data_IF_860873759401
#
_entry.id   IF_860873759401
#
_cell.length_a   1.000
_cell.length_b   1.000
_cell.length_c   1.000
_cell.angle_alpha   90.00
_cell.angle_beta   90.00
_cell.angle_gamma   90.00
#
_symmetry.space_group_name_H-M   'P 1'
#
loop_
_entity.id
_entity.type
_entity.pdbx_description
1 polymer ?
2 non-polymer ?
3 non-polymer ?
4 non-polymer ?
5 non-polymer ?
6 non-polymer ?
7 non-polymer ?
8 water ?
#
# COMPACT_ATOMS: atom_id res chain seq x y z
N UNK A 6 -22.62 10.97 21.09
CA UNK A 6 -21.19 10.78 21.51
C UNK A 6 -20.22 11.12 20.37
N UNK A 7 -19.33 12.11 20.59
CA UNK A 7 -18.36 12.53 19.59
C UNK A 7 -17.43 11.41 19.13
N UNK A 8 -16.83 11.59 17.97
CA UNK A 8 -15.94 10.60 17.40
C UNK A 8 -14.81 11.22 16.61
N UNK A 9 -13.70 10.47 16.45
CA UNK A 9 -12.57 10.99 15.68
C UNK A 9 -12.77 10.65 14.20
N UNK A 10 -13.80 9.87 13.92
CA UNK A 10 -14.09 9.44 12.56
C UNK A 10 -15.41 10.02 12.01
N UNK A 11 -15.50 10.06 10.68
CA UNK A 11 -16.70 10.52 9.99
C UNK A 11 -16.87 9.59 8.79
N UNK A 12 -18.03 8.95 8.70
CA UNK A 12 -18.34 7.99 7.63
C UNK A 12 -18.80 8.68 6.34
N UNK A 13 -18.75 7.95 5.23
CA UNK A 13 -19.18 8.48 3.93
C UNK A 13 -19.67 7.37 3.04
N UNK A 14 -20.76 7.60 2.32
CA UNK A 14 -21.21 6.60 1.38
C UNK A 14 -20.63 7.10 0.07
N UNK A 15 -20.60 6.26 -0.96
CA UNK A 15 -20.03 6.70 -2.22
C UNK A 15 -20.64 8.01 -2.70
N UNK A 16 -21.92 8.19 -2.42
CA UNK A 16 -22.66 9.37 -2.83
C UNK A 16 -22.09 10.66 -2.24
N UNK A 17 -21.86 10.66 -0.93
CA UNK A 17 -21.35 11.83 -0.24
C UNK A 17 -19.87 12.10 -0.53
N UNK A 18 -19.10 11.03 -0.72
CA UNK A 18 -17.68 11.18 -0.97
C UNK A 18 -17.39 11.74 -2.36
N UNK A 19 -18.11 11.26 -3.37
CA UNK A 19 -17.88 11.74 -4.73
C UNK A 19 -18.11 13.23 -4.86
N UNK A 20 -19.09 13.75 -4.12
CA UNK A 20 -19.39 15.17 -4.16
C UNK A 20 -18.14 16.01 -3.90
N UNK A 21 -17.27 15.51 -3.03
CA UNK A 21 -16.04 16.21 -2.67
C UNK A 21 -15.01 16.28 -3.79
N UNK A 22 -15.38 15.76 -4.95
CA UNK A 22 -14.47 15.78 -6.09
C UNK A 22 -14.24 17.20 -6.57
N UNK A 23 -15.28 18.03 -6.47
CA UNK A 23 -15.22 19.41 -6.93
C UNK A 23 -14.82 19.37 -8.40
N UNK A 24 -13.90 20.23 -8.81
CA UNK A 24 -13.49 20.26 -10.21
C UNK A 24 -12.13 19.62 -10.43
N UNK A 25 -11.97 18.40 -9.92
CA UNK A 25 -10.71 17.68 -10.08
C UNK A 25 -10.66 16.97 -11.44
N UNK A 26 -9.59 17.21 -12.20
CA UNK A 26 -9.42 16.60 -13.53
C UNK A 26 -9.09 15.12 -13.45
N UNK A 27 -9.56 14.37 -14.45
CA UNK A 27 -9.27 12.94 -14.53
C UNK A 27 -8.20 12.79 -15.60
N UNK A 28 -6.95 12.63 -15.18
CA UNK A 28 -5.85 12.49 -16.13
C UNK A 28 -5.43 11.04 -16.29
N UNK A 29 -6.40 10.16 -16.56
CA UNK A 29 -6.08 8.75 -16.72
C UNK A 29 -7.05 8.12 -17.71
N UNK A 30 -6.52 7.36 -18.66
CA UNK A 30 -7.35 6.68 -19.67
C UNK A 30 -7.61 5.23 -19.29
N UNK A 31 -8.41 4.54 -20.10
CA UNK A 31 -8.72 3.13 -19.83
C UNK A 31 -7.50 2.23 -19.99
N UNK A 32 -6.73 2.45 -21.05
CA UNK A 32 -5.54 1.64 -21.29
C UNK A 32 -4.62 1.76 -20.08
N UNK A 33 -4.36 2.99 -19.65
CA UNK A 33 -3.50 3.23 -18.50
C UNK A 33 -4.06 2.57 -17.25
N UNK A 34 -5.33 2.82 -16.96
CA UNK A 34 -5.97 2.21 -15.80
C UNK A 34 -5.77 0.70 -15.84
N UNK A 35 -5.96 0.10 -17.01
CA UNK A 35 -5.78 -1.34 -17.19
C UNK A 35 -4.37 -1.73 -16.80
N UNK A 36 -3.39 -0.97 -17.25
CA UNK A 36 -2.00 -1.26 -16.94
C UNK A 36 -1.68 -1.13 -15.47
N UNK A 37 -2.67 -0.76 -14.67
CA UNK A 37 -2.46 -0.59 -13.24
C UNK A 37 -3.30 -1.61 -12.47
N UNK A 38 -4.42 -2.00 -13.06
CA UNK A 38 -5.34 -2.95 -12.45
C UNK A 38 -4.74 -4.33 -12.23
N UNK A 39 -5.01 -4.90 -11.06
CA UNK A 39 -4.50 -6.22 -10.74
C UNK A 39 -5.52 -7.32 -11.05
N UNK A 40 -5.02 -8.54 -11.22
CA UNK A 40 -5.89 -9.68 -11.51
C UNK A 40 -6.98 -9.81 -10.45
N UNK A 41 -8.23 -9.68 -10.86
CA UNK A 41 -9.32 -9.80 -9.92
C UNK A 41 -10.00 -8.50 -9.57
N UNK A 42 -9.27 -7.39 -9.66
CA UNK A 42 -9.83 -6.08 -9.36
C UNK A 42 -10.82 -5.60 -10.42
N UNK A 43 -11.92 -5.00 -9.96
CA UNK A 43 -12.97 -4.52 -10.84
C UNK A 43 -12.93 -3.01 -11.09
N UNK A 44 -11.89 -2.35 -10.60
CA UNK A 44 -11.79 -0.89 -10.75
C UNK A 44 -11.96 -0.33 -12.18
N UNK A 45 -12.92 0.58 -12.34
CA UNK A 45 -13.16 1.23 -13.62
C UNK A 45 -12.95 2.74 -13.47
N UNK A 46 -13.08 3.47 -14.57
CA UNK A 46 -12.89 4.91 -14.53
C UNK A 46 -13.89 5.63 -13.62
N UNK A 47 -15.10 5.10 -13.53
CA UNK A 47 -16.10 5.72 -12.67
C UNK A 47 -15.59 5.74 -11.23
N UNK A 48 -15.17 4.58 -10.72
CA UNK A 48 -14.66 4.52 -9.35
C UNK A 48 -13.46 5.44 -9.19
N UNK A 49 -12.68 5.60 -10.26
CA UNK A 49 -11.53 6.47 -10.19
C UNK A 49 -11.96 7.94 -10.05
N UNK A 50 -13.14 8.27 -10.56
CA UNK A 50 -13.64 9.64 -10.47
C UNK A 50 -14.40 9.90 -9.18
N UNK A 51 -15.18 8.93 -8.75
CA UNK A 51 -15.97 9.10 -7.53
C UNK A 51 -15.23 8.82 -6.22
N UNK A 52 -14.18 8.01 -6.29
CA UNK A 52 -13.43 7.68 -5.09
C UNK A 52 -11.99 8.19 -5.06
N UNK A 53 -11.24 7.92 -6.10
CA UNK A 53 -9.85 8.35 -6.12
C UNK A 53 -9.61 9.83 -6.37
N UNK A 54 -10.56 10.52 -7.00
CA UNK A 54 -10.38 11.95 -7.27
C UNK A 54 -10.54 12.80 -6.01
N UNK A 55 -11.59 12.56 -5.22
CA UNK A 55 -11.76 13.35 -3.99
C UNK A 55 -10.51 13.12 -3.13
N UNK A 56 -10.05 11.87 -3.13
CA UNK A 56 -8.88 11.47 -2.38
C UNK A 56 -7.64 12.25 -2.81
N UNK A 57 -7.38 12.33 -4.11
CA UNK A 57 -6.22 13.08 -4.57
C UNK A 57 -6.37 14.53 -4.16
N UNK A 58 -7.60 15.02 -4.13
CA UNK A 58 -7.84 16.40 -3.74
C UNK A 58 -7.45 16.55 -2.27
N UNK A 59 -8.08 15.76 -1.39
CA UNK A 59 -7.77 15.83 0.03
C UNK A 59 -6.26 15.78 0.28
N UNK A 60 -5.58 14.88 -0.41
CA UNK A 60 -4.14 14.75 -0.24
C UNK A 60 -3.36 15.99 -0.63
N UNK A 61 -3.68 16.59 -1.78
CA UNK A 61 -2.94 17.77 -2.17
C UNK A 61 -3.23 18.95 -1.26
N UNK A 62 -4.38 18.92 -0.60
CA UNK A 62 -4.70 19.97 0.36
C UNK A 62 -3.78 19.79 1.57
N UNK A 63 -3.71 18.55 2.06
CA UNK A 63 -2.87 18.21 3.21
C UNK A 63 -1.37 18.38 2.95
N UNK A 64 -0.95 18.17 1.71
CA UNK A 64 0.46 18.29 1.38
C UNK A 64 0.91 19.74 1.57
N UNK A 65 -0.03 20.66 1.37
CA UNK A 65 0.26 22.08 1.52
C UNK A 65 0.26 22.40 3.00
N UNK A 66 -0.85 22.09 3.67
CA UNK A 66 -0.99 22.33 5.09
C UNK A 66 0.20 21.75 5.84
N UNK A 67 0.36 20.43 5.76
CA UNK A 67 1.45 19.75 6.44
C UNK A 67 2.82 20.36 6.16
N UNK A 68 2.92 21.19 5.12
CA UNK A 68 4.20 21.80 4.80
C UNK A 68 4.56 22.85 5.84
N UNK A 69 3.55 23.46 6.44
CA UNK A 69 3.75 24.47 7.48
C UNK A 69 4.45 23.88 8.69
N UNK A 70 3.91 22.79 9.21
CA UNK A 70 4.47 22.12 10.38
C UNK A 70 5.99 21.98 10.32
N UNK A 71 6.53 21.67 9.14
CA UNK A 71 7.97 21.54 9.02
C UNK A 71 8.63 22.91 8.91
N UNK A 72 7.87 23.87 8.42
CA UNK A 72 8.35 25.23 8.27
C UNK A 72 8.45 25.87 9.65
N UNK A 73 7.39 25.72 10.44
CA UNK A 73 7.35 26.28 11.80
C UNK A 73 8.52 25.77 12.63
N UNK A 74 8.76 24.47 12.58
CA UNK A 74 9.87 23.90 13.34
C UNK A 74 11.19 24.44 12.82
N UNK A 75 11.20 24.86 11.56
CA UNK A 75 12.40 25.41 10.96
C UNK A 75 12.60 26.83 11.47
N UNK A 76 11.49 27.57 11.58
CA UNK A 76 11.52 28.93 12.08
C UNK A 76 12.02 28.91 13.51
N UNK A 77 11.31 28.17 14.37
CA UNK A 77 11.68 28.03 15.77
C UNK A 77 13.17 27.75 15.90
N UNK A 78 13.68 26.81 15.10
CA UNK A 78 15.08 26.40 15.13
C UNK A 78 16.06 27.44 14.58
N UNK A 79 15.53 28.56 14.07
CA UNK A 79 16.40 29.58 13.54
C UNK A 79 17.09 29.10 12.28
N UNK A 80 16.68 27.94 11.79
CA UNK A 80 17.23 27.34 10.58
C UNK A 80 16.91 28.18 9.35
N UNK A 81 17.75 28.08 8.31
CA UNK A 81 17.47 28.86 7.10
C UNK A 81 16.11 28.36 6.63
N UNK A 82 15.32 29.22 6.01
CA UNK A 82 13.99 28.81 5.58
C UNK A 82 13.98 27.95 4.31
N UNK A 83 13.73 26.65 4.55
CA UNK A 83 13.64 25.58 3.55
C UNK A 83 13.75 25.88 2.06
N UNK A 84 14.59 25.10 1.40
CA UNK A 84 14.84 25.19 -0.05
C UNK A 84 13.61 24.70 -0.83
N UNK A 85 13.11 25.53 -1.75
CA UNK A 85 11.94 25.23 -2.60
C UNK A 85 12.01 23.99 -3.49
N UNK A 86 13.17 23.73 -4.08
CA UNK A 86 13.32 22.57 -4.97
C UNK A 86 13.36 21.26 -4.21
N UNK A 87 13.48 21.35 -2.89
CA UNK A 87 13.55 20.15 -2.06
C UNK A 87 12.66 20.20 -0.83
N UNK A 88 11.36 19.99 -1.01
CA UNK A 88 10.42 20.02 0.11
C UNK A 88 10.62 18.76 0.95
N UNK A 89 9.89 18.66 2.06
CA UNK A 89 9.98 17.49 2.91
C UNK A 89 9.04 16.47 2.30
N UNK A 90 9.58 15.33 1.83
CA UNK A 90 8.79 14.27 1.22
C UNK A 90 7.54 13.93 2.03
N UNK A 91 6.38 13.94 1.39
CA UNK A 91 5.11 13.60 2.02
C UNK A 91 5.02 12.07 1.94
N UNK A 92 4.80 11.44 3.09
CA UNK A 92 4.75 9.98 3.16
C UNK A 92 3.35 9.42 3.31
N UNK A 93 2.94 8.59 2.36
CA UNK A 93 1.61 8.00 2.42
C UNK A 93 1.72 6.50 2.62
N UNK A 94 1.06 6.00 3.67
CA UNK A 94 1.10 4.57 3.93
C UNK A 94 -0.17 3.90 3.41
N UNK A 95 -0.02 2.76 2.76
CA UNK A 95 -1.17 2.01 2.24
C UNK A 95 -1.07 0.62 2.84
N UNK A 96 -2.05 0.28 3.66
CA UNK A 96 -2.05 -1.01 4.33
C UNK A 96 -3.29 -1.82 4.05
N UNK A 97 -3.24 -3.09 4.43
CA UNK A 97 -4.36 -3.98 4.23
C UNK A 97 -3.91 -5.41 4.02
N UNK A 98 -4.87 -6.31 4.02
CA UNK A 98 -4.63 -7.72 3.84
C UNK A 98 -4.13 -8.10 2.44
N UNK A 99 -3.61 -9.31 2.35
CA UNK A 99 -3.16 -9.87 1.09
C UNK A 99 -4.46 -10.07 0.31
N UNK A 100 -4.43 -9.81 -0.99
CA UNK A 100 -5.58 -10.01 -1.89
C UNK A 100 -6.78 -9.07 -1.73
N UNK A 101 -6.58 -7.89 -1.13
CA UNK A 101 -7.69 -6.97 -0.96
C UNK A 101 -7.65 -5.87 -2.01
N UNK A 102 -6.65 -5.91 -2.88
CA UNK A 102 -6.53 -4.91 -3.93
C UNK A 102 -5.77 -3.64 -3.56
N UNK A 103 -5.17 -3.60 -2.36
CA UNK A 103 -4.44 -2.42 -1.91
C UNK A 103 -3.28 -2.02 -2.83
N UNK A 104 -2.73 -2.96 -3.59
CA UNK A 104 -1.64 -2.62 -4.50
C UNK A 104 -2.18 -1.87 -5.71
N UNK A 105 -3.36 -2.26 -6.16
CA UNK A 105 -3.97 -1.57 -7.28
C UNK A 105 -4.26 -0.17 -6.72
N UNK A 106 -4.85 -0.12 -5.53
CA UNK A 106 -5.13 1.17 -4.91
C UNK A 106 -3.89 2.04 -4.91
N UNK A 107 -2.77 1.48 -4.48
CA UNK A 107 -1.52 2.24 -4.43
C UNK A 107 -1.08 2.69 -5.81
N UNK A 108 -1.09 1.77 -6.78
CA UNK A 108 -0.68 2.11 -8.14
C UNK A 108 -1.54 3.21 -8.74
N UNK A 109 -2.85 3.10 -8.59
CA UNK A 109 -3.75 4.11 -9.11
C UNK A 109 -3.40 5.45 -8.46
N UNK A 110 -3.29 5.44 -7.14
CA UNK A 110 -2.95 6.66 -6.40
C UNK A 110 -1.68 7.29 -6.93
N UNK A 111 -0.66 6.48 -7.17
CA UNK A 111 0.59 7.00 -7.69
C UNK A 111 0.37 7.69 -9.03
N UNK A 112 -0.40 7.05 -9.90
CA UNK A 112 -0.67 7.59 -11.23
C UNK A 112 -1.34 8.95 -11.13
N UNK A 113 -2.43 9.03 -10.38
CA UNK A 113 -3.13 10.29 -10.23
C UNK A 113 -2.22 11.40 -9.72
N UNK A 114 -1.61 11.21 -8.55
CA UNK A 114 -0.74 12.24 -7.97
C UNK A 114 0.41 12.67 -8.87
N UNK A 115 0.94 11.75 -9.66
CA UNK A 115 2.05 12.08 -10.56
C UNK A 115 1.53 13.04 -11.62
N UNK A 116 0.23 12.99 -11.86
CA UNK A 116 -0.40 13.84 -12.85
C UNK A 116 -1.08 15.06 -12.23
N UNK A 117 -0.38 15.73 -11.34
CA UNK A 117 -0.93 16.92 -10.70
C UNK A 117 -0.15 18.09 -11.28
N UNK A 118 -0.88 19.09 -11.76
CA UNK A 118 -0.32 20.30 -12.37
C UNK A 118 1.20 20.40 -12.51
N UNK A 119 1.90 20.55 -11.39
CA UNK A 119 3.36 20.69 -11.44
C UNK A 119 4.16 19.39 -11.56
N UNK A 120 3.47 18.29 -11.81
CA UNK A 120 4.08 16.96 -11.95
C UNK A 120 5.15 16.61 -10.92
N UNK A 121 4.72 16.29 -9.70
CA UNK A 121 5.62 15.93 -8.59
C UNK A 121 6.23 14.54 -8.77
N UNK A 122 7.43 14.34 -8.24
CA UNK A 122 8.06 13.02 -8.33
C UNK A 122 7.36 12.18 -7.28
N UNK A 123 6.61 11.18 -7.73
CA UNK A 123 5.86 10.30 -6.83
C UNK A 123 6.26 8.84 -6.96
N UNK A 124 7.09 8.39 -6.01
CA UNK A 124 7.55 7.01 -6.01
C UNK A 124 6.64 6.08 -5.24
N UNK A 125 6.70 4.80 -5.58
CA UNK A 125 5.91 3.76 -4.91
C UNK A 125 6.84 2.64 -4.49
N UNK A 126 6.83 2.30 -3.21
CA UNK A 126 7.68 1.22 -2.72
C UNK A 126 6.87 0.25 -1.88
N UNK A 127 6.97 -1.03 -2.20
CA UNK A 127 6.26 -2.05 -1.43
C UNK A 127 7.27 -2.59 -0.43
N UNK A 128 6.78 -3.16 0.66
CA UNK A 128 7.65 -3.70 1.69
C UNK A 128 8.25 -5.06 1.35
N UNK A 129 7.88 -5.62 0.22
CA UNK A 129 8.41 -6.91 -0.23
C UNK A 129 9.92 -6.97 -0.19
N UNK A 130 10.57 -5.93 -0.70
CA UNK A 130 12.02 -5.88 -0.74
C UNK A 130 12.69 -5.89 0.63
N UNK A 131 11.91 -5.65 1.68
CA UNK A 131 12.45 -5.65 3.01
C UNK A 131 12.22 -6.98 3.71
N UNK A 132 11.70 -7.96 2.97
CA UNK A 132 11.50 -9.29 3.52
C UNK A 132 12.88 -9.92 3.68
N UNK A 133 13.08 -10.71 4.73
CA UNK A 133 14.36 -11.38 4.89
C UNK A 133 14.41 -12.41 3.77
N UNK A 134 15.60 -12.69 3.24
CA UNK A 134 15.73 -13.69 2.15
C UNK A 134 15.33 -15.06 2.69
N UNK A 135 14.93 -15.98 1.81
CA UNK A 135 14.50 -17.31 2.25
C UNK A 135 15.50 -18.00 3.17
N UNK A 136 16.78 -17.94 2.82
CA UNK A 136 17.81 -18.59 3.63
C UNK A 136 17.76 -18.03 5.05
N UNK A 137 17.59 -16.73 5.17
CA UNK A 137 17.52 -16.13 6.49
C UNK A 137 16.21 -16.48 7.21
N UNK A 138 15.12 -16.59 6.44
CA UNK A 138 13.85 -16.94 7.03
C UNK A 138 13.88 -18.37 7.57
N UNK A 139 14.47 -19.29 6.81
CA UNK A 139 14.59 -20.69 7.23
C UNK A 139 15.40 -20.70 8.53
N UNK A 140 16.49 -19.96 8.54
CA UNK A 140 17.32 -19.88 9.71
C UNK A 140 16.47 -19.51 10.93
N UNK A 141 15.50 -18.62 10.73
CA UNK A 141 14.66 -18.18 11.83
C UNK A 141 13.37 -18.99 11.95
N UNK A 142 13.24 -20.02 11.12
CA UNK A 142 12.06 -20.86 11.14
C UNK A 142 10.82 -20.05 10.76
N UNK A 143 10.97 -19.13 9.81
CA UNK A 143 9.86 -18.27 9.40
C UNK A 143 9.42 -18.46 7.93
N UNK A 144 9.82 -19.56 7.31
CA UNK A 144 9.46 -19.81 5.92
C UNK A 144 7.95 -19.95 5.70
N UNK A 145 7.21 -20.07 6.79
CA UNK A 145 5.76 -20.18 6.71
C UNK A 145 5.16 -19.00 7.44
N UNK A 146 5.89 -17.91 7.45
CA UNK A 146 5.42 -16.72 8.12
C UNK A 146 5.72 -15.46 7.31
N UNK A 147 5.96 -15.64 6.01
CA UNK A 147 6.23 -14.48 5.16
C UNK A 147 4.99 -13.61 5.26
N UNK A 148 5.18 -12.35 5.62
CA UNK A 148 4.06 -11.46 5.75
C UNK A 148 3.91 -10.99 7.19
N UNK A 149 4.28 -11.85 8.14
CA UNK A 149 4.18 -11.46 9.54
C UNK A 149 5.26 -10.42 9.79
N UNK A 150 5.06 -9.56 10.81
CA UNK A 150 6.03 -8.52 11.14
C UNK A 150 7.46 -9.01 11.25
N UNK A 151 7.65 -10.17 11.89
CA UNK A 151 8.98 -10.70 12.10
C UNK A 151 9.69 -11.21 10.84
N UNK A 152 8.98 -11.29 9.72
CA UNK A 152 9.61 -11.75 8.49
C UNK A 152 10.28 -10.63 7.69
N UNK A 153 10.17 -9.39 8.17
CA UNK A 153 10.79 -8.23 7.51
C UNK A 153 11.95 -7.68 8.32
N UNK A 154 12.86 -7.01 7.64
CA UNK A 154 14.00 -6.38 8.30
C UNK A 154 13.47 -4.97 8.62
N UNK A 155 12.72 -4.85 9.70
CA UNK A 155 12.13 -3.58 10.09
C UNK A 155 13.08 -2.43 10.34
N UNK A 156 14.29 -2.72 10.82
CA UNK A 156 15.26 -1.65 11.04
C UNK A 156 15.65 -1.06 9.69
N UNK A 157 15.90 -1.94 8.72
CA UNK A 157 16.28 -1.51 7.39
C UNK A 157 15.18 -0.64 6.78
N UNK A 158 13.95 -1.12 6.89
CA UNK A 158 12.77 -0.43 6.39
C UNK A 158 12.63 0.95 7.03
N UNK A 159 12.81 1.01 8.34
CA UNK A 159 12.72 2.26 9.06
C UNK A 159 13.85 3.17 8.59
N UNK A 160 15.03 2.60 8.39
CA UNK A 160 16.18 3.35 7.91
C UNK A 160 15.85 3.98 6.57
N UNK A 161 15.30 3.18 5.66
CA UNK A 161 14.95 3.65 4.34
C UNK A 161 14.02 4.86 4.37
N UNK A 162 12.86 4.69 4.99
CA UNK A 162 11.89 5.78 5.07
C UNK A 162 12.45 7.00 5.81
N UNK A 163 13.19 6.77 6.88
CA UNK A 163 13.77 7.87 7.63
C UNK A 163 14.68 8.67 6.72
N UNK A 164 15.49 7.96 5.94
CA UNK A 164 16.40 8.60 5.01
C UNK A 164 15.66 9.45 3.97
N UNK A 165 14.60 8.91 3.39
CA UNK A 165 13.86 9.67 2.39
C UNK A 165 13.18 10.90 2.96
N UNK A 166 12.58 10.78 4.14
CA UNK A 166 11.88 11.92 4.71
C UNK A 166 12.81 12.94 5.38
N UNK A 167 14.05 12.53 5.67
CA UNK A 167 15.00 13.44 6.28
C UNK A 167 15.68 14.27 5.19
N UNK A 168 15.31 14.00 3.94
CA UNK A 168 15.85 14.74 2.81
C UNK A 168 17.09 14.22 2.08
N UNK A 169 17.39 12.93 2.20
CA UNK A 169 18.55 12.37 1.52
C UNK A 169 18.37 12.47 0.01
N UNK A 170 19.47 12.62 -0.72
CA UNK A 170 19.41 12.71 -2.18
C UNK A 170 18.93 11.39 -2.77
N UNK A 171 19.29 10.29 -2.13
CA UNK A 171 18.85 8.99 -2.61
C UNK A 171 18.90 7.94 -1.52
N UNK A 172 17.96 7.00 -1.59
CA UNK A 172 17.89 5.91 -0.65
C UNK A 172 17.58 4.67 -1.48
N UNK A 173 18.12 3.53 -1.07
CA UNK A 173 17.90 2.29 -1.80
C UNK A 173 17.17 1.23 -1.01
N UNK A 174 16.33 0.46 -1.69
CA UNK A 174 15.58 -0.63 -1.05
C UNK A 174 15.88 -1.91 -1.81
N UNK A 175 15.89 -3.07 -1.11
CA UNK A 175 16.18 -4.33 -1.79
C UNK A 175 14.95 -4.66 -2.64
N UNK A 176 15.11 -5.58 -3.59
CA UNK A 176 14.01 -5.97 -4.48
C UNK A 176 13.60 -7.42 -4.30
N UNK A 177 12.30 -7.64 -4.22
CA UNK A 177 11.78 -8.98 -4.07
C UNK A 177 11.24 -9.50 -5.39
N UNK A 178 11.37 -10.81 -5.60
CA UNK A 178 10.87 -11.44 -6.82
C UNK A 178 9.73 -12.38 -6.50
N UNK A 179 8.56 -12.12 -6.89
CA UNK A 179 7.40 -12.98 -6.70
C UNK A 179 7.50 -14.24 -7.56
N UNK A 180 8.17 -14.08 -8.73
CA UNK A 180 8.39 -15.23 -9.61
C UNK A 180 9.25 -16.25 -8.88
N UNK A 181 10.40 -15.81 -8.38
CA UNK A 181 11.27 -16.73 -7.66
C UNK A 181 10.98 -16.78 -6.16
N UNK A 182 10.04 -15.95 -5.70
CA UNK A 182 9.66 -16.01 -4.29
C UNK A 182 10.85 -15.79 -3.34
N UNK A 183 11.68 -14.80 -3.64
CA UNK A 183 12.83 -14.53 -2.78
C UNK A 183 13.48 -13.20 -3.17
N UNK A 184 14.32 -12.68 -2.28
CA UNK A 184 15.02 -11.44 -2.52
C UNK A 184 16.01 -11.62 -3.67
N UNK A 185 16.07 -10.63 -4.56
CA UNK A 185 16.96 -10.70 -5.70
C UNK A 185 18.34 -10.16 -5.37
N UNK A 186 19.35 -11.05 -5.41
CA UNK A 186 20.73 -10.66 -5.11
C UNK A 186 21.17 -9.40 -5.87
N UNK A 187 21.68 -8.41 -5.15
CA UNK A 187 22.16 -7.20 -5.78
C UNK A 187 21.16 -6.20 -6.32
N UNK A 188 19.88 -6.56 -6.39
CA UNK A 188 18.87 -5.65 -6.91
C UNK A 188 18.55 -4.52 -5.93
N UNK A 189 18.50 -3.29 -6.43
CA UNK A 189 18.20 -2.14 -5.60
C UNK A 189 17.14 -1.26 -6.26
N UNK A 190 16.26 -0.70 -5.45
CA UNK A 190 15.27 0.23 -5.98
C UNK A 190 15.75 1.57 -5.44
N UNK A 191 16.12 2.48 -6.33
CA UNK A 191 16.62 3.77 -5.90
C UNK A 191 15.55 4.86 -5.90
N UNK A 192 15.43 5.54 -4.76
CA UNK A 192 14.46 6.62 -4.60
C UNK A 192 15.24 7.91 -4.40
N UNK A 193 14.98 8.89 -5.24
CA UNK A 193 15.71 10.16 -5.22
C UNK A 193 14.87 11.38 -4.83
N UNK A 194 14.90 11.71 -3.54
CA UNK A 194 14.16 12.84 -3.00
C UNK A 194 12.83 13.08 -3.67
N UNK A 195 11.96 12.07 -3.69
CA UNK A 195 10.66 12.26 -4.31
C UNK A 195 9.86 13.30 -3.53
N UNK A 196 8.82 13.84 -4.15
CA UNK A 196 7.99 14.82 -3.47
C UNK A 196 6.99 14.06 -2.60
N UNK A 197 6.49 12.95 -3.13
CA UNK A 197 5.55 12.09 -2.41
C UNK A 197 6.08 10.67 -2.49
N UNK A 198 6.05 9.96 -1.36
CA UNK A 198 6.50 8.57 -1.34
C UNK A 198 5.36 7.74 -0.79
N UNK A 199 4.95 6.74 -1.55
CA UNK A 199 3.89 5.85 -1.12
C UNK A 199 4.52 4.53 -0.68
N UNK A 200 4.33 4.17 0.58
CA UNK A 200 4.87 2.93 1.10
C UNK A 200 3.69 1.98 1.24
N UNK A 201 3.75 0.86 0.52
CA UNK A 201 2.66 -0.12 0.57
C UNK A 201 3.10 -1.41 1.25
N UNK A 202 2.29 -1.89 2.18
CA UNK A 202 2.62 -3.11 2.88
C UNK A 202 1.48 -3.67 3.72
N UNK A 203 1.74 -4.78 4.39
CA UNK A 203 0.74 -5.43 5.23
C UNK A 203 0.59 -4.81 6.62
N UNK A 204 1.69 -4.63 7.35
CA UNK A 204 1.64 -4.08 8.71
C UNK A 204 2.34 -2.71 8.87
N UNK A 205 2.56 -2.02 7.76
CA UNK A 205 3.21 -0.73 7.81
C UNK A 205 2.57 0.27 8.77
N UNK A 206 1.35 -0.01 9.21
CA UNK A 206 0.70 0.90 10.16
C UNK A 206 0.98 0.50 11.60
N UNK A 207 1.65 -0.63 11.79
CA UNK A 207 1.97 -1.09 13.13
C UNK A 207 2.74 -0.05 13.91
N UNK A 208 2.57 -0.08 15.21
CA UNK A 208 3.24 0.83 16.11
C UNK A 208 3.97 -0.04 17.12
N UNK A 209 4.88 0.54 17.90
CA UNK A 209 5.60 -0.27 18.86
C UNK A 209 6.55 0.47 19.78
N UNK A 210 7.39 -0.26 20.53
CA UNK A 210 8.37 0.26 21.49
C UNK A 210 9.51 1.05 20.87
N UNK A 211 9.36 1.43 19.62
CA UNK A 211 10.38 2.23 18.96
C UNK A 211 9.68 2.99 17.86
N UNK A 212 10.31 4.04 17.36
CA UNK A 212 9.70 4.81 16.30
C UNK A 212 9.67 3.91 15.07
N UNK A 213 8.49 3.78 14.46
CA UNK A 213 8.34 2.94 13.28
C UNK A 213 7.89 3.74 12.07
N UNK A 214 7.89 3.14 10.88
CA UNK A 214 7.50 3.88 9.68
C UNK A 214 6.11 4.50 9.75
N UNK A 215 5.22 3.94 10.55
CA UNK A 215 3.88 4.52 10.67
C UNK A 215 3.93 5.89 11.36
N UNK A 216 4.94 6.10 12.20
CA UNK A 216 5.08 7.37 12.92
C UNK A 216 5.55 8.48 11.99
N UNK A 217 5.99 8.08 10.81
CA UNK A 217 6.47 9.01 9.80
C UNK A 217 5.43 9.26 8.72
N UNK A 218 4.35 8.52 8.75
CA UNK A 218 3.33 8.71 7.73
C UNK A 218 2.63 10.05 7.89
N UNK A 219 2.49 10.77 6.79
CA UNK A 219 1.79 12.05 6.81
C UNK A 219 0.32 11.79 6.47
N UNK A 220 0.03 10.58 5.97
CA UNK A 220 -1.33 10.19 5.60
C UNK A 220 -1.34 8.67 5.39
N UNK A 221 -2.36 8.00 5.90
CA UNK A 221 -2.43 6.56 5.73
C UNK A 221 -3.75 6.10 5.16
N UNK A 222 -3.66 5.04 4.38
CA UNK A 222 -4.80 4.43 3.70
C UNK A 222 -4.86 2.96 4.10
N UNK A 223 -6.06 2.47 4.37
CA UNK A 223 -6.27 1.07 4.74
C UNK A 223 -7.38 0.52 3.83
N UNK A 224 -7.04 -0.44 2.98
CA UNK A 224 -8.02 -1.02 2.08
C UNK A 224 -8.65 -2.18 2.84
N UNK A 225 -9.94 -2.03 3.15
CA UNK A 225 -10.69 -3.00 3.95
C UNK A 225 -11.81 -3.74 3.20
N UNK A 226 -12.18 -4.90 3.73
CA UNK A 226 -13.25 -5.71 3.15
C UNK A 226 -13.61 -6.80 4.15
N UNK A 227 -14.80 -7.38 4.02
CA UNK A 227 -15.23 -8.46 4.90
C UNK A 227 -14.24 -9.62 4.77
N UNK A 228 -13.84 -10.19 5.89
CA UNK A 228 -12.87 -11.27 5.85
C UNK A 228 -13.25 -12.41 4.90
N UNK A 229 -14.51 -12.83 4.90
CA UNK A 229 -14.94 -13.92 4.01
C UNK A 229 -14.81 -13.54 2.53
N UNK A 230 -14.98 -12.26 2.23
CA UNK A 230 -14.86 -11.81 0.84
C UNK A 230 -13.38 -11.85 0.42
N UNK A 231 -12.51 -11.44 1.34
CA UNK A 231 -11.09 -11.45 1.04
C UNK A 231 -10.60 -12.87 0.78
N UNK A 232 -11.12 -13.82 1.54
CA UNK A 232 -10.72 -15.21 1.35
C UNK A 232 -11.18 -15.67 -0.03
N UNK A 233 -12.37 -15.27 -0.43
CA UNK A 233 -12.88 -15.66 -1.73
C UNK A 233 -11.95 -15.07 -2.80
N UNK A 234 -11.66 -13.78 -2.69
CA UNK A 234 -10.80 -13.12 -3.66
C UNK A 234 -9.45 -13.82 -3.71
N UNK A 235 -8.97 -14.22 -2.54
CA UNK A 235 -7.68 -14.91 -2.45
C UNK A 235 -7.69 -16.25 -3.18
N UNK A 236 -8.71 -17.07 -2.89
CA UNK A 236 -8.82 -18.38 -3.51
C UNK A 236 -9.00 -18.23 -5.02
N UNK A 237 -9.89 -17.32 -5.39
CA UNK A 237 -10.17 -17.06 -6.78
C UNK A 237 -8.88 -16.67 -7.52
N UNK A 238 -8.11 -15.76 -6.94
CA UNK A 238 -6.85 -15.33 -7.54
C UNK A 238 -5.92 -16.53 -7.70
N UNK A 239 -5.86 -17.37 -6.67
CA UNK A 239 -5.00 -18.53 -6.70
C UNK A 239 -5.32 -19.41 -7.90
N UNK A 240 -6.60 -19.66 -8.13
CA UNK A 240 -6.99 -20.48 -9.26
C UNK A 240 -6.63 -19.84 -10.59
N UNK A 241 -6.88 -18.55 -10.73
CA UNK A 241 -6.59 -17.82 -11.96
C UNK A 241 -5.10 -17.82 -12.29
N UNK A 242 -4.26 -17.79 -11.25
CA UNK A 242 -2.83 -17.77 -11.47
C UNK A 242 -2.23 -19.06 -11.99
N UNK A 243 -3.04 -20.11 -12.08
CA UNK A 243 -2.54 -21.37 -12.61
C UNK A 243 -2.20 -21.16 -14.08
N UNK A 244 -2.88 -20.19 -14.72
CA UNK A 244 -2.64 -19.93 -16.13
C UNK A 244 -1.94 -18.61 -16.44
N UNK A 245 -1.47 -17.92 -15.41
CA UNK A 245 -0.71 -16.69 -15.59
C UNK A 245 0.65 -16.89 -14.93
N UNK A 246 0.80 -16.44 -13.69
CA UNK A 246 2.05 -16.57 -12.96
C UNK A 246 2.60 -18.01 -12.80
N UNK A 247 1.79 -18.93 -12.30
CA UNK A 247 2.27 -20.29 -12.10
C UNK A 247 2.53 -21.02 -13.40
N UNK A 248 2.00 -20.50 -14.50
CA UNK A 248 2.18 -21.13 -15.80
C UNK A 248 3.64 -21.05 -16.26
N UNK A 249 4.33 -20.02 -15.83
CA UNK A 249 5.72 -19.83 -16.18
C UNK A 249 6.56 -20.96 -15.59
N UNK A 250 7.36 -21.64 -16.43
CA UNK A 250 8.18 -22.74 -15.91
C UNK A 250 9.16 -22.25 -14.86
N UNK A 251 9.57 -20.99 -14.99
CA UNK A 251 10.52 -20.38 -14.06
C UNK A 251 9.91 -20.07 -12.71
N UNK A 252 8.59 -20.23 -12.57
CA UNK A 252 7.92 -19.92 -11.32
C UNK A 252 8.18 -20.92 -10.21
N UNK A 253 8.46 -20.39 -9.01
CA UNK A 253 8.72 -21.22 -7.84
C UNK A 253 7.50 -22.09 -7.57
N UNK A 254 6.32 -21.60 -7.90
CA UNK A 254 5.10 -22.36 -7.67
C UNK A 254 4.55 -22.91 -8.97
N UNK A 255 5.43 -23.15 -9.93
CA UNK A 255 5.00 -23.67 -11.22
C UNK A 255 4.19 -24.96 -11.12
N UNK A 256 4.46 -25.77 -10.11
CA UNK A 256 3.72 -27.02 -9.98
C UNK A 256 2.27 -26.85 -9.51
N UNK A 257 1.88 -25.63 -9.15
CA UNK A 257 0.50 -25.37 -8.73
C UNK A 257 -0.38 -25.29 -9.98
N UNK A 258 0.27 -25.05 -11.12
CA UNK A 258 -0.41 -24.93 -12.40
C UNK A 258 -1.21 -26.17 -12.81
N UNK A 259 -0.69 -27.35 -12.50
CA UNK A 259 -1.35 -28.59 -12.86
C UNK A 259 -2.43 -29.00 -11.86
N UNK A 260 -2.68 -28.19 -10.85
CA UNK A 260 -3.70 -28.51 -9.88
C UNK A 260 -5.08 -28.41 -10.52
N UNK A 261 -6.01 -29.21 -10.01
CA UNK A 261 -7.37 -29.17 -10.50
C UNK A 261 -8.04 -28.07 -9.68
N UNK A 262 -9.25 -27.68 -10.06
CA UNK A 262 -9.96 -26.65 -9.32
C UNK A 262 -10.03 -27.05 -7.84
N UNK A 263 -10.45 -28.28 -7.59
CA UNK A 263 -10.59 -28.80 -6.24
C UNK A 263 -9.27 -28.74 -5.49
N UNK A 264 -8.22 -29.31 -6.08
CA UNK A 264 -6.90 -29.30 -5.45
C UNK A 264 -6.44 -27.86 -5.19
N UNK A 265 -6.67 -26.98 -6.17
CA UNK A 265 -6.27 -25.58 -6.07
C UNK A 265 -6.96 -24.93 -4.87
N UNK A 266 -8.27 -25.10 -4.78
CA UNK A 266 -9.05 -24.53 -3.68
C UNK A 266 -8.56 -25.03 -2.32
N UNK A 267 -8.28 -26.32 -2.24
CA UNK A 267 -7.80 -26.90 -0.99
C UNK A 267 -6.48 -26.26 -0.58
N UNK A 268 -5.56 -26.17 -1.53
CA UNK A 268 -4.24 -25.61 -1.26
C UNK A 268 -4.29 -24.12 -0.89
N UNK A 269 -5.16 -23.37 -1.58
CA UNK A 269 -5.31 -21.95 -1.33
C UNK A 269 -5.88 -21.71 0.06
N UNK A 270 -6.87 -22.51 0.44
CA UNK A 270 -7.48 -22.39 1.77
C UNK A 270 -6.48 -22.69 2.87
N UNK A 271 -5.62 -23.68 2.65
CA UNK A 271 -4.62 -24.01 3.65
C UNK A 271 -3.72 -22.82 3.85
N UNK A 272 -3.19 -22.30 2.75
CA UNK A 272 -2.30 -21.16 2.78
C UNK A 272 -2.99 -19.99 3.49
N UNK A 273 -4.25 -19.76 3.16
CA UNK A 273 -5.02 -18.67 3.75
C UNK A 273 -5.25 -18.88 5.26
N UNK A 274 -5.64 -20.10 5.63
CA UNK A 274 -5.90 -20.41 7.02
C UNK A 274 -4.66 -20.45 7.91
N UNK A 275 -3.53 -20.89 7.37
CA UNK A 275 -2.32 -21.00 8.17
C UNK A 275 -1.40 -19.79 8.16
N UNK A 276 -1.54 -18.93 7.16
CA UNK A 276 -0.67 -17.75 7.08
C UNK A 276 -1.41 -16.41 6.99
N UNK A 277 -2.02 -16.16 5.84
CA UNK A 277 -2.70 -14.90 5.62
C UNK A 277 -3.85 -14.50 6.54
N UNK A 278 -4.71 -15.43 6.89
CA UNK A 278 -5.82 -15.10 7.78
C UNK A 278 -5.33 -14.79 9.19
N UNK A 279 -4.39 -15.58 9.73
CA UNK A 279 -3.93 -15.28 11.09
C UNK A 279 -3.23 -13.93 11.11
N UNK A 280 -2.41 -13.70 10.09
CA UNK A 280 -1.68 -12.44 10.00
C UNK A 280 -2.64 -11.24 9.91
N UNK A 281 -3.76 -11.42 9.21
CA UNK A 281 -4.74 -10.35 9.06
C UNK A 281 -5.44 -10.05 10.38
N UNK A 282 -5.85 -11.10 11.07
CA UNK A 282 -6.57 -10.97 12.31
C UNK A 282 -5.73 -10.52 13.51
N UNK A 283 -4.51 -11.02 13.61
CA UNK A 283 -3.66 -10.68 14.75
C UNK A 283 -2.83 -9.42 14.56
N UNK A 284 -2.38 -9.18 13.32
CA UNK A 284 -1.53 -8.03 13.06
C UNK A 284 -2.08 -6.90 12.22
N UNK A 285 -2.59 -7.22 11.03
CA UNK A 285 -3.08 -6.18 10.14
C UNK A 285 -4.32 -5.42 10.65
N UNK A 286 -5.40 -6.15 10.93
CA UNK A 286 -6.63 -5.49 11.39
C UNK A 286 -6.47 -4.59 12.61
N UNK A 287 -5.70 -5.02 13.62
CA UNK A 287 -5.55 -4.15 14.79
C UNK A 287 -4.99 -2.77 14.46
N UNK A 288 -4.42 -2.59 13.28
CA UNK A 288 -3.86 -1.29 12.93
C UNK A 288 -4.84 -0.38 12.19
N UNK A 289 -5.96 -0.93 11.76
CA UNK A 289 -6.95 -0.14 11.03
C UNK A 289 -7.44 1.11 11.76
N UNK A 290 -7.60 1.04 13.09
CA UNK A 290 -8.07 2.24 13.80
C UNK A 290 -7.27 3.53 13.56
N UNK A 291 -5.98 3.42 13.24
CA UNK A 291 -5.19 4.63 13.05
C UNK A 291 -5.12 5.17 11.63
N UNK A 292 -5.67 4.44 10.66
CA UNK A 292 -5.64 4.91 9.27
C UNK A 292 -6.39 6.23 9.08
N UNK A 293 -5.82 7.12 8.28
CA UNK A 293 -6.44 8.40 8.03
C UNK A 293 -7.77 8.12 7.31
N UNK A 294 -7.69 7.32 6.27
CA UNK A 294 -8.85 6.96 5.47
C UNK A 294 -8.94 5.47 5.24
N UNK A 295 -10.13 4.92 5.45
CA UNK A 295 -10.36 3.50 5.23
C UNK A 295 -11.26 3.36 4.01
N UNK A 296 -10.85 2.55 3.05
CA UNK A 296 -11.66 2.32 1.85
C UNK A 296 -12.32 0.97 2.02
N UNK A 297 -13.64 0.98 2.19
CA UNK A 297 -14.42 -0.25 2.38
C UNK A 297 -14.84 -0.85 1.03
N UNK A 298 -14.40 -2.07 0.77
CA UNK A 298 -14.76 -2.74 -0.49
C UNK A 298 -15.86 -3.78 -0.29
N UNK A 299 -16.92 -3.65 -1.08
CA UNK A 299 -18.03 -4.60 -1.02
C UNK A 299 -17.60 -5.91 -1.67
N UNK A 300 -18.42 -6.95 -1.54
CA UNK A 300 -18.11 -8.25 -2.11
C UNK A 300 -17.75 -8.18 -3.59
N UNK A 301 -18.37 -7.24 -4.31
CA UNK A 301 -18.11 -7.11 -5.74
C UNK A 301 -16.83 -6.29 -6.00
N UNK A 302 -16.10 -5.98 -4.93
CA UNK A 302 -14.86 -5.22 -5.01
C UNK A 302 -15.04 -3.71 -5.03
N UNK A 303 -16.27 -3.22 -5.18
CA UNK A 303 -16.45 -1.77 -5.24
C UNK A 303 -16.41 -1.04 -3.88
N UNK A 304 -15.85 0.17 -3.92
CA UNK A 304 -15.73 0.99 -2.74
C UNK A 304 -17.04 1.75 -2.54
N UNK A 305 -17.84 1.36 -1.60
CA UNK A 305 -19.14 1.97 -1.37
C UNK A 305 -19.25 2.58 0.03
N UNK A 306 -18.12 2.69 0.72
CA UNK A 306 -18.10 3.29 2.05
C UNK A 306 -16.68 3.68 2.43
N UNK A 307 -16.54 4.87 3.03
CA UNK A 307 -15.24 5.36 3.46
C UNK A 307 -15.28 5.91 4.87
N UNK A 308 -14.17 5.78 5.59
CA UNK A 308 -14.09 6.30 6.95
C UNK A 308 -12.89 7.24 7.05
N UNK A 309 -13.12 8.47 7.47
CA UNK A 309 -12.04 9.45 7.57
C UNK A 309 -11.76 9.90 9.00
N UNK A 310 -10.48 10.07 9.32
CA UNK A 310 -10.08 10.55 10.63
C UNK A 310 -10.10 12.06 10.59
N UNK A 311 -10.93 12.67 11.42
CA UNK A 311 -10.98 14.13 11.46
C UNK A 311 -10.14 14.55 12.67
N UNK A 312 -9.81 13.57 13.49
CA UNK A 312 -8.98 13.76 14.68
C UNK A 312 -7.96 12.64 14.78
X LIG B 1 -1.24 -9.36 -2.85
X LIG B 1 -0.84 -9.55 -1.31
X LIG B 1 -1.32 -10.83 -3.50
X LIG B 1 -0.26 -8.49 -3.56
X LIG B 1 -2.98 -7.08 -3.65
X LIG B 1 -1.69 -6.37 -3.60
X LIG B 1 -4.15 -6.27 -2.90
X LIG B 1 -2.93 -8.70 -2.86
X LIG B 1 -3.56 -6.18 -6.24
X LIG B 1 -3.86 -4.85 -5.64
X LIG B 1 -4.66 -6.63 -7.33
X LIG B 1 -3.51 -7.35 -5.14
X LIG B 1 -2.15 -6.22 -7.00
X LIG B 1 -0.95 -6.56 -6.27
X LIG B 1 0.27 -6.60 -7.19
X LIG B 1 1.47 -6.92 -6.47
X LIG B 1 0.15 -7.70 -8.25
X LIG B 1 -0.64 -7.22 -9.34
X LIG B 1 1.62 -7.75 -8.66
X LIG B 1 1.99 -6.52 -9.27
X LIG B 1 2.24 -7.86 -7.26
X LIG B 1 2.00 -9.21 -6.72
X LIG B 1 1.52 -9.49 -5.51
X LIG B 1 1.42 -10.81 -5.37
X LIG B 1 1.83 -11.38 -6.50
X LIG B 1 1.94 -12.69 -6.93
X LIG B 1 1.58 -13.70 -6.15
X LIG B 1 2.41 -12.92 -8.17
X LIG B 1 2.75 -11.92 -8.96
X LIG B 1 2.66 -10.66 -8.58
X LIG B 1 2.21 -10.35 -7.36
X LIG C 1 -3.13 -13.31 -3.93
X LIG C 1 -2.84 -15.53 -4.86
X LIG C 1 -3.25 -14.08 -5.13
X LIG C 1 -3.04 -16.13 -6.25
X LIG C 1 -3.85 -15.89 -3.77
X LIG C 1 -1.36 -15.35 -4.50
X LIG C 1 -1.23 -14.48 -3.37
X LIG C 1 -0.76 -16.71 -4.16
X LIG C 1 -1.41 -17.74 -4.27
X LIG C 1 0.52 -16.67 -3.78
X LIG C 1 1.27 -17.87 -3.38
X LIG C 1 0.67 -18.37 -2.07
X LIG C 1 0.44 -17.21 -1.10
X LIG C 1 -0.47 -16.41 -1.38
X LIG C 1 1.17 -17.14 -0.09
X LIG D 1 3.61 27.99 10.43
X LIG D 1 2.44 28.26 9.65
X LIG D 1 4.76 28.84 9.88
X LIG D 1 5.94 28.57 10.67
X LIG D 1 4.41 30.32 9.97
X LIG D 1 5.50 31.10 9.44
X LIG E 1 -11.10 -2.65 14.58
X LIG E 1 -9.73 -3.04 14.45
X LIG E 1 -11.23 -1.13 14.51
X LIG E 1 -12.59 -0.72 14.70
X LIG E 1 -10.75 -0.64 13.13
X LIG E 1 -10.89 0.78 13.07
X LIG F 1 -1.16 -17.21 16.78
X LIG F 1 -2.08 -18.24 17.12
X LIG F 1 -0.16 -17.74 15.74
X LIG F 1 0.76 -16.69 15.39
X LIG F 1 -0.90 -18.21 14.49
X LIG F 1 0.04 -18.71 13.53
X LIG G 1 19.05 -16.85 -3.06
X LIG G 1 18.41 -15.88 -3.90
X LIG G 1 20.48 -16.41 -2.78
X LIG G 1 21.11 -17.37 -1.93
X LIG G 1 20.46 -15.03 -2.10
X LIG G 1 21.80 -14.60 -1.85
X LIG H 1 6.73 24.04 -14.72
X LIG H 1 7.45 23.67 -15.89
X LIG H 1 5.23 23.92 -14.98
X LIG H 1 4.90 22.57 -15.31
X LIG H 1 4.83 24.84 -16.13
X LIG H 1 3.42 24.75 -16.35
X LIG I 1 8.35 -10.30 -10.00
X LIG I 1 9.49 -11.04 -10.35
X LIG I 1 8.75 -9.21 -9.03
X LIG I 1 7.68 -8.68 -8.31
X LIG I 1 9.47 -8.14 -9.78
X LIG I 1 10.85 -8.40 -9.77
X LIG J 1 -15.76 -0.07 -9.47
X LIG J 1 -15.52 -1.29 -8.79
X LIG J 1 -17.20 0.39 -9.21
X LIG J 1 -17.44 1.62 -9.89
X LIG K 1 4.38 -17.15 1.84
X LIG K 1 3.59 -18.17 1.23
X LIG K 1 3.84 -15.77 1.48
X LIG K 1 2.49 -15.63 1.98
X LIG L 1 8.54 -2.10 -5.40
X LIG L 1 8.58 -1.21 -4.29
X LIG L 1 7.32 -1.80 -6.29
X LIG L 1 7.41 -0.48 -6.82
X LIG M 1 -12.45 -28.24 -1.99
X LIG M 1 -12.35 -29.44 -2.76
X LIG M 1 -13.87 -27.70 -2.05
X LIG M 1 -14.22 -27.42 -3.42
X LIG N 1 -0.61 -4.99 -13.62
X LIG N 1 -0.10 -4.62 -12.34
X LIG N 1 -0.51 -6.50 -13.82
X LIG N 1 -1.30 -7.17 -12.82
X LIG O 1 9.85 -5.89 -5.38
X LIG O 1 10.18 -5.26 -4.14
X LIG O 1 8.52 -6.63 -5.25
X LIG O 1 7.88 -6.70 -6.53
X LIG P 1 18.03 12.95 -10.90
X LIG P 1 17.98 14.47 -11.09
X LIG P 1 17.88 15.18 -9.74
X LIG P 1 19.09 14.83 -8.86
X LIG P 1 17.81 16.69 -9.95
X LIG P 1 16.42 17.25 -9.64
X LIG P 1 19.03 12.36 -11.36
X LIG P 1 17.10 12.42 -10.28
X LIG P 1 19.29 13.63 -8.61
X LIG P 1 19.80 15.79 -8.47
X LIG P 1 15.44 16.73 -10.22
X LIG P 1 16.36 18.19 -8.81
X LIG P 1 16.67 14.74 -9.09
X LIG Q 1 12.92 8.42 -7.95
X LIG R 1 -4.90 14.64 15.37
#
# INVERSE_FOLDING_TARGET
MSRLSEPSPYVEFDRRQWRALRMSTPLALTEEELVGLRGLGEQIDLLEVEEVYLPLARLIHLQVAARQRLFAATAEFLGEPQQNPDRPVPFIIGVAGSVAVGKSTTARVLQALLARWDHHPRVDLVTTDGFLYPNAELQRRNLMHRKGFPESYNRRALMRFVTSVKSGSDYACAPVYSHLHYDIIPGAEQVVRHPDILILEGLNVLQTGPTLMVSDLFDFSLYVDARIEDIEQWYVSRFLAMRTTAFADPESHFHHYAAFSDSQAVVAAREIWRTINRPNLVENILPTRPRATLVLRKDADHSINRLRLRKL
ACP PG O1G O2G O3G PB O1B O2B C3B PA O1A O2A O3A O5' C5' C4' O4' C3' O3' C2' O2' C1' N9 C8 N7 C5 C6 N6 N1 C2 N3 C4
PAU O2 C1 C2 C3 C4 C5 O5' C6 O6' N C8 C9 C OXT O
GOL C1 O1 C2 O2 C3 O3
GOL C1 O1 C2 O2 C3 O3
GOL C1 O1 C2 O2 C3 O3
GOL C1 O1 C2 O2 C3 O3
GOL C1 O1 C2 O2 C3 O3
GOL C1 O1 C2 O2 C3 O3
EDO C1 O1 C2 O2
EDO C1 O1 C2 O2
EDO C1 O1 C2 O2
EDO C1 O1 C2 O2
EDO C1 O1 C2 O2
EDO C1 O1 C2 O2
FLC CAC CA CB CBC CG CGC OA1 OA2 OB1 OB2 OG1 OG2 OHB
NA NA
NA NA
#
